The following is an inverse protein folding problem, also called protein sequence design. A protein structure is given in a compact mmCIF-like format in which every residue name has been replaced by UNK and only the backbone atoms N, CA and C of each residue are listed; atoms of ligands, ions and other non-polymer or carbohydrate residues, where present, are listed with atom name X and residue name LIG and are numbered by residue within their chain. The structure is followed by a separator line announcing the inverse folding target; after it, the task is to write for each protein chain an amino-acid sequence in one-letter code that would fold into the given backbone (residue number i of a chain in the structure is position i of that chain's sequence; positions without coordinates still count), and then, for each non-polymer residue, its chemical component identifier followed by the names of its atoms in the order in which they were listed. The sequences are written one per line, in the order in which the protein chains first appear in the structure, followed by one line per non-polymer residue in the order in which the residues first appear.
data_IF_469633143982
#
_entry.id   IF_469633143982
#
_cell.length_a   1.000
_cell.length_b   1.000
_cell.length_c   1.000
_cell.angle_alpha   90.00
_cell.angle_beta   90.00
_cell.angle_gamma   90.00
#
_symmetry.space_group_name_H-M   'P 1'
#
loop_
_entity.id
_entity.type
_entity.pdbx_description
1 polymer ?
#
# COMPACT_ATOMS: atom_id res chain seq x y z
N UNK A 1 -28.51 -10.94 22.62
CA UNK A 1 -28.10 -10.87 21.04
C UNK A 1 -27.93 -9.32 20.40
N UNK A 2 -26.95 -8.36 20.94
CA UNK A 2 -27.07 -7.19 20.51
C UNK A 2 -26.12 -6.62 19.59
N UNK A 3 -26.95 -6.46 18.17
CA UNK A 3 -26.15 -5.77 17.07
C UNK A 3 -25.64 -4.49 17.89
N UNK A 4 -24.06 -4.79 17.58
CA UNK A 4 -23.15 -3.76 17.87
C UNK A 4 -23.60 -3.07 16.61
N UNK A 5 -24.36 -2.43 16.35
CA UNK A 5 -24.68 -1.11 15.28
C UNK A 5 -23.19 -0.13 15.54
N UNK A 6 -22.53 0.14 14.73
CA UNK A 6 -21.03 1.02 14.83
C UNK A 6 -22.43 2.41 14.99
N UNK A 7 -22.09 2.69 15.91
CA UNK A 7 -22.79 4.26 16.44
C UNK A 7 -21.96 5.54 14.77
N UNK A 8 -23.43 6.49 14.37
CA UNK A 8 -23.10 6.94 13.16
C UNK A 8 -21.80 7.97 14.02
N UNK A 9 -21.86 8.47 15.13
CA UNK A 9 -20.72 8.91 15.38
C UNK A 9 -19.18 8.30 15.29
N UNK A 10 -18.90 7.32 15.66
CA UNK A 10 -17.93 6.19 15.43
C UNK A 10 -17.63 6.12 13.99
N UNK A 11 -18.76 5.93 13.43
CA UNK A 11 -18.03 5.85 11.72
C UNK A 11 -17.85 7.16 11.16
N UNK A 12 -18.37 8.57 11.41
CA UNK A 12 -17.78 9.34 10.89
C UNK A 12 -16.67 9.66 11.71
N UNK A 13 -16.06 9.48 12.52
CA UNK A 13 -15.24 10.14 13.67
C UNK A 13 -13.66 8.97 12.76
N UNK A 14 -14.16 7.26 12.26
CA UNK A 14 -13.54 6.27 11.41
C UNK A 14 -12.58 7.17 10.33
N UNK A 15 -14.11 7.99 9.53
CA UNK A 15 -13.94 8.57 8.30
C UNK A 15 -12.86 9.66 8.23
N UNK A 16 -13.39 10.28 9.23
CA UNK A 16 -11.92 11.63 9.19
C UNK A 16 -10.57 11.28 9.51
N UNK A 17 -10.47 9.79 10.60
CA UNK A 17 -9.40 9.30 11.05
C UNK A 17 -8.48 8.84 9.44
N UNK A 18 -9.33 7.80 8.62
CA UNK A 18 -9.06 7.35 7.21
C UNK A 18 -8.57 8.43 7.13
N UNK A 19 -9.09 9.66 6.36
CA UNK A 19 -9.50 10.54 5.89
C UNK A 19 -7.32 11.38 5.67
N UNK A 20 -7.19 11.75 7.33
CA UNK A 20 -6.33 11.86 7.26
C UNK A 20 -5.21 11.41 7.45
N UNK A 21 -5.25 10.50 7.30
CA UNK A 21 -4.12 9.27 7.36
C UNK A 21 -3.64 8.88 5.92
N UNK A 22 -4.61 8.55 5.31
CA UNK A 22 -4.62 8.91 3.49
C UNK A 22 -4.00 10.15 3.47
N UNK A 23 -4.08 11.45 3.56
CA UNK A 23 -3.25 12.73 3.65
C UNK A 23 -2.33 12.61 3.81
N UNK A 24 -1.91 12.07 5.02
CA UNK A 24 -0.55 12.13 5.57
C UNK A 24 0.05 11.07 4.59
N UNK A 25 -0.40 9.58 4.26
CA UNK A 25 0.97 9.03 2.93
C UNK A 25 0.64 9.89 2.07
N UNK A 26 0.06 10.22 1.24
CA UNK A 26 0.22 10.94 0.30
C UNK A 26 1.45 11.92 0.52
N UNK A 27 1.10 12.94 1.45
CA UNK A 27 2.75 13.91 1.50
C UNK A 27 3.57 13.28 2.07
N UNK A 28 3.63 12.17 2.37
CA UNK A 28 5.02 11.22 2.79
C UNK A 28 5.47 11.29 4.27
N UNK A 29 4.67 11.50 5.30
CA UNK A 29 4.68 12.28 5.99
C UNK A 29 4.41 11.83 7.68
N UNK A 30 3.25 10.24 7.27
CA UNK A 30 2.92 9.55 8.37
C UNK A 30 4.30 8.80 8.89
N UNK A 31 4.06 9.08 10.46
CA UNK A 31 5.03 8.43 11.11
C UNK A 31 4.85 6.77 11.70
N UNK A 32 5.44 6.10 12.27
CA UNK A 32 5.36 4.98 13.27
C UNK A 32 4.21 4.69 13.41
N UNK A 33 3.93 5.75 14.69
CA UNK A 33 2.65 6.01 15.32
C UNK A 33 1.26 5.84 14.58
N UNK A 34 1.71 6.83 13.60
CA UNK A 34 0.94 7.10 12.55
C UNK A 34 -0.29 5.36 11.77
N UNK A 35 1.19 5.14 11.83
CA UNK A 35 1.01 3.96 10.89
C UNK A 35 0.21 2.69 11.60
N UNK A 36 0.51 2.33 13.10
CA UNK A 36 -0.21 1.65 13.99
C UNK A 36 -1.45 1.89 14.15
N UNK A 37 -1.73 2.90 14.12
CA UNK A 37 -3.12 3.51 14.35
C UNK A 37 -4.02 3.47 12.97
N UNK A 38 -3.13 3.43 12.06
CA UNK A 38 -3.97 3.22 10.55
C UNK A 38 -4.41 1.88 10.67
N UNK A 39 -3.55 0.97 10.84
CA UNK A 39 -3.64 -0.28 10.73
C UNK A 39 -4.88 -0.89 12.06
N UNK A 40 -4.73 -0.17 12.89
CA UNK A 40 -5.88 -0.71 13.79
C UNK A 40 -7.35 -0.39 13.37
N UNK A 41 -7.09 0.76 12.59
CA UNK A 41 -8.41 1.61 12.13
C UNK A 41 -9.03 0.40 10.80
N UNK A 42 -7.48 0.61 9.79
CA UNK A 42 -7.70 -0.85 8.81
C UNK A 42 -8.60 -2.27 9.12
N UNK A 43 -8.15 -3.04 10.46
CA UNK A 43 -8.92 -3.98 11.04
C UNK A 43 -10.21 -3.84 11.40
N UNK A 44 -10.43 -3.25 12.18
CA UNK A 44 -11.64 -2.82 13.40
C UNK A 44 -12.68 -1.69 12.13
N UNK A 45 -12.71 -1.20 11.36
CA UNK A 45 -13.36 -0.47 10.65
C UNK A 45 -14.64 -1.25 9.93
N UNK A 46 -15.92 -0.74 9.85
CA UNK A 46 -16.77 -1.13 8.55
C UNK A 46 -16.50 -0.96 6.98
N UNK A 47 -16.91 -1.73 6.38
CA UNK A 47 -16.53 -1.61 4.95
C UNK A 47 -17.56 -0.18 4.56
N UNK A 48 -18.30 0.34 5.07
CA UNK A 48 -18.28 1.61 4.78
C UNK A 48 -17.95 2.63 4.48
N UNK A 49 -16.80 3.05 5.37
CA UNK A 49 -15.87 3.74 5.01
C UNK A 49 -14.98 3.98 4.13
N UNK A 50 -15.16 2.51 3.46
CA UNK A 50 -13.90 2.59 2.39
C UNK A 50 -14.66 3.63 0.99
N UNK A 51 -15.95 2.96 1.06
CA UNK A 51 -16.85 3.73 0.01
C UNK A 51 -15.98 5.21 -0.71
N UNK A 52 -16.53 5.68 -1.67
CA UNK A 52 -16.38 7.03 -2.14
C UNK A 52 -16.55 7.95 -1.14
N UNK A 53 -15.84 9.44 -1.42
CA UNK A 53 -16.71 10.39 -0.60
C UNK A 53 -18.13 11.01 -1.16
N UNK A 54 -17.87 10.96 -2.20
CA UNK A 54 -18.95 11.48 -3.29
C UNK A 54 -19.23 10.42 -4.75
N UNK A 55 -20.12 10.77 -5.44
CA UNK A 55 -19.80 10.24 -6.58
C UNK A 55 -18.60 10.48 -7.86
N UNK A 56 -17.81 9.71 -7.89
CA UNK A 56 -17.26 10.18 -8.95
C UNK A 56 -15.82 10.57 -8.45
N UNK A 57 -15.81 10.48 -7.16
CA UNK A 57 -14.45 10.02 -6.67
C UNK A 57 -13.70 8.77 -6.47
N UNK A 58 -12.59 9.14 -6.21
CA UNK A 58 -11.51 7.92 -5.71
C UNK A 58 -12.07 6.99 -4.33
N UNK A 59 -12.48 5.34 -4.56
CA UNK A 59 -12.50 4.81 -3.19
C UNK A 59 -11.43 5.59 -2.59
N UNK A 60 -11.52 5.27 -1.02
CA UNK A 60 -10.50 5.44 -0.13
C UNK A 60 -9.96 4.48 -0.24
N UNK A 61 -9.87 3.15 -0.43
CA UNK A 61 -9.20 1.94 -0.49
C UNK A 61 -8.14 2.04 -1.26
N UNK A 62 -8.12 2.66 -2.73
CA UNK A 62 -7.61 2.98 -4.04
C UNK A 62 -6.83 4.16 -3.53
N UNK A 63 -7.49 5.62 -3.00
CA UNK A 63 -6.26 6.20 -2.54
C UNK A 63 -5.52 6.22 -1.38
N UNK A 64 -5.68 5.37 -0.70
CA UNK A 64 -4.85 4.54 0.57
C UNK A 64 -3.22 3.59 -0.26
N UNK A 65 -3.87 2.70 -0.93
CA UNK A 65 -2.94 1.89 -1.46
C UNK A 65 -1.83 2.61 -2.52
N UNK A 66 -2.31 3.59 -3.23
CA UNK A 66 -1.89 3.88 -4.36
C UNK A 66 -0.93 5.07 -3.37
N UNK A 67 -1.43 5.86 -2.95
CA UNK A 67 -0.83 6.25 -1.73
C UNK A 67 0.55 5.35 -1.19
N UNK A 68 0.60 4.45 -0.49
CA UNK A 68 1.19 3.63 0.22
C UNK A 68 2.16 3.06 -0.85
N UNK A 69 1.74 2.99 -2.05
CA UNK A 69 3.08 2.07 -3.25
C UNK A 69 4.09 3.47 -3.38
N UNK A 70 3.39 4.48 -3.41
CA UNK A 70 4.00 5.97 -4.12
C UNK A 70 5.07 6.25 -3.11
N UNK A 71 4.51 5.84 -1.37
CA UNK A 71 5.35 6.11 -0.75
C UNK A 71 6.35 5.49 -0.06
N UNK A 72 6.16 3.92 -0.90
CA UNK A 72 7.14 2.98 -0.35
C UNK A 72 7.85 2.95 -1.82
N UNK A 73 8.01 3.27 -2.92
CA UNK A 73 9.08 3.66 -3.78
C UNK A 73 9.73 5.04 -3.84
N UNK A 74 9.12 5.64 -3.32
CA UNK A 74 9.57 7.04 -3.21
C UNK A 74 11.06 7.17 -1.92
N UNK A 75 11.74 8.41 -2.14
CA UNK A 75 12.47 8.88 -1.29
C UNK A 75 12.14 9.39 -0.29
N UNK A 76 12.28 8.69 1.40
CA UNK A 76 11.26 9.38 2.57
C UNK A 76 12.18 10.61 2.79
N UNK A 77 12.32 11.58 2.25
CA UNK A 77 12.99 12.66 2.25
C UNK A 77 12.60 13.85 3.79
N UNK A 78 11.55 13.78 3.98
CA UNK A 78 10.39 14.34 5.08
C UNK A 78 10.65 13.97 6.09
N UNK A 79 11.24 12.33 6.95
CA UNK A 79 11.23 12.25 7.42
C UNK A 79 13.06 11.89 8.15
N UNK A 80 13.40 11.48 8.98
CA UNK A 80 14.58 12.02 9.96
C UNK A 80 15.09 10.06 9.24
N UNK A 81 16.40 10.64 8.72
CA UNK A 81 16.90 9.21 8.17
C UNK A 81 17.06 7.90 8.94
N UNK A 82 17.31 8.33 10.51
CA UNK A 82 17.02 6.95 11.24
C UNK A 82 15.83 6.51 11.21
N UNK A 83 14.60 6.97 11.03
CA UNK A 83 12.90 6.35 10.63
C UNK A 83 12.39 6.06 9.74
N UNK A 84 13.40 6.08 8.60
CA UNK A 84 13.23 6.05 7.04
C UNK A 84 12.43 4.22 6.96
N UNK A 85 13.98 3.41 7.73
CA UNK A 85 13.71 2.12 7.68
C UNK A 85 12.05 1.71 8.57
N UNK A 86 12.01 1.80 9.39
CA UNK A 86 10.93 1.38 10.58
C UNK A 86 9.40 1.87 9.82
N UNK A 87 9.43 2.92 9.31
CA UNK A 87 8.30 3.70 8.66
C UNK A 87 8.17 2.74 6.98
N UNK A 88 9.18 2.37 6.48
CA UNK A 88 8.78 1.50 5.68
C UNK A 88 8.40 0.34 5.73
N UNK A 89 8.65 -0.19 6.68
CA UNK A 89 8.43 -1.99 7.15
C UNK A 89 7.03 -1.58 7.92
N UNK A 90 6.57 -0.54 8.29
CA UNK A 90 5.09 -0.06 8.27
C UNK A 90 4.24 0.04 7.36
N UNK A 91 4.99 0.76 6.57
CA UNK A 91 4.21 0.82 4.87
C UNK A 91 3.54 -0.72 4.58
N UNK A 92 4.75 -1.30 4.76
CA UNK A 92 4.69 -3.20 3.86
C UNK A 92 3.68 -3.83 5.03
N UNK A 93 3.38 -3.45 6.33
CA UNK A 93 2.74 -4.14 6.91
C UNK A 93 1.72 -3.73 6.83
N UNK A 94 1.04 -2.02 6.19
CA UNK A 94 0.04 -1.85 6.19
C UNK A 94 -0.75 -2.22 4.99
N UNK A 95 0.17 -2.38 3.58
CA UNK A 95 -0.23 -2.92 2.98
C UNK A 95 -1.15 -4.59 2.78
N UNK A 96 -0.40 -5.10 3.62
CA UNK A 96 -1.16 -6.80 3.97
C UNK A 96 -2.23 -6.66 4.74
N UNK A 97 -2.06 -5.50 5.76
CA UNK A 97 -3.54 -5.03 6.53
C UNK A 97 -4.19 -5.01 5.58
N UNK A 98 -4.29 -4.29 4.62
CA UNK A 98 -4.94 -3.79 3.61
C UNK A 98 -5.80 -4.80 2.40
N UNK A 99 -4.65 -6.02 1.54
CA UNK A 99 -5.21 -7.24 1.25
C UNK A 99 -5.70 -8.10 1.88
N UNK A 100 -5.52 -8.05 3.55
CA UNK A 100 -5.80 -8.81 4.41
C UNK A 100 -7.90 -8.54 4.72
N UNK A 101 -7.80 -7.50 4.48
CA UNK A 101 -9.08 -6.84 4.24
C UNK A 101 -9.87 -6.92 3.44
N UNK A 102 -9.42 -6.77 2.39
CA UNK A 102 -10.18 -6.77 0.97
C UNK A 102 -9.55 -7.22 -0.16
N UNK A 103 -9.39 -9.03 -0.24
CA UNK A 103 -8.52 -9.22 -0.97
C UNK A 103 -8.77 -9.31 -2.80
N UNK A 104 -10.21 -8.89 -2.97
CA UNK A 104 -10.71 -8.41 -3.99
C UNK A 104 -10.70 -7.11 -4.60
N UNK A 105 -10.53 -6.04 -4.16
CA UNK A 105 -10.63 -4.78 -4.17
C UNK A 105 -8.89 -4.50 -4.19
N UNK A 106 -8.03 -5.17 -3.53
CA UNK A 106 -6.60 -5.06 -3.45
C UNK A 106 -6.49 -5.73 -5.29
N UNK A 107 -6.88 -6.65 -5.85
CA UNK A 107 -6.17 -7.59 -6.74
C UNK A 107 -6.26 -6.91 -8.43
N UNK A 108 -7.40 -5.64 -7.95
CA UNK A 108 -7.51 -5.42 -9.22
C UNK A 108 -5.90 -4.02 -9.37
N UNK A 109 -5.50 -4.30 -8.41
CA UNK A 109 -3.86 -3.52 -8.17
C UNK A 109 -2.49 -3.83 -8.18
N UNK A 110 -2.56 -5.33 -8.50
CA UNK A 110 -1.58 -6.41 -8.74
C UNK A 110 -0.12 -5.35 -9.23
N UNK A 111 -0.69 -4.93 -10.42
CA UNK A 111 0.71 -4.43 -11.18
C UNK A 111 1.39 -3.31 -10.77
N UNK A 112 0.32 -2.83 -10.62
CA UNK A 112 0.73 -1.36 -9.77
C UNK A 112 1.96 -1.34 -8.61
N UNK A 113 1.60 -2.64 -7.60
CA UNK A 113 1.69 -2.87 -6.35
C UNK A 113 3.37 -3.68 -6.86
N UNK A 114 3.07 -4.51 -7.78
CA UNK A 114 5.07 -4.86 -8.31
C UNK A 114 5.46 -4.08 -8.71
N UNK A 115 5.15 -2.90 -9.64
CA UNK A 115 6.24 -2.29 -10.04
C UNK A 115 6.41 -0.94 -8.69
N UNK A 116 5.69 -1.26 -7.68
CA UNK A 116 6.19 0.07 -6.79
C UNK A 116 7.14 -0.59 -5.77
N UNK A 117 7.06 -2.55 -5.78
CA UNK A 117 8.12 -2.92 -4.98
C UNK A 117 9.71 -3.26 -5.78
N UNK A 118 9.01 -3.36 -6.97
CA UNK A 118 10.69 -2.88 -7.71
C UNK A 118 11.17 -2.16 -7.44
N UNK A 119 10.73 -1.11 -7.63
CA UNK A 119 11.16 0.30 -7.60
C UNK A 119 11.51 0.51 -6.13
N UNK A 120 11.42 0.10 -5.02
CA UNK A 120 11.36 0.22 -3.58
C UNK A 120 12.82 -0.65 -3.56
N UNK A 121 12.55 -2.09 -4.33
CA UNK A 121 13.88 -3.03 -4.00
C UNK A 121 15.41 -2.28 -4.72
N UNK A 122 15.49 -1.51 -5.90
CA UNK A 122 16.30 -0.79 -6.55
C UNK A 122 17.18 -0.10 -5.65
N UNK A 123 16.51 0.36 -4.53
CA UNK A 123 16.78 1.52 -3.32
C UNK A 123 17.13 0.74 -2.26
N UNK A 124 17.87 -0.61 -2.14
CA UNK A 124 18.15 -0.74 -0.93
C UNK A 124 19.51 -1.98 -1.35
N UNK A 125 20.18 -2.23 -0.88
CA UNK A 125 21.50 -3.08 -0.99
C UNK A 125 20.86 -4.58 -0.37
N UNK A 126 21.28 -5.72 -1.34
CA UNK A 126 20.47 -6.70 -0.78
C UNK A 126 20.95 -7.82 0.50
N UNK A 127 20.78 -7.22 1.52
CA UNK A 127 21.34 -6.76 3.01
C UNK A 127 20.17 -6.39 4.16
N UNK A 128 19.30 -5.61 3.23
CA UNK A 128 18.87 -4.38 4.39
C UNK A 128 17.40 -5.68 4.57
N UNK A 129 16.91 -5.70 6.01
CA UNK A 129 16.12 -6.32 6.41
C UNK A 129 14.74 -6.00 5.96
N UNK A 130 14.27 -4.23 5.52
CA UNK A 130 13.62 -4.05 4.19
C UNK A 130 13.53 -5.25 3.00
N UNK A 131 14.33 -5.87 2.35
CA UNK A 131 14.12 -6.99 1.48
C UNK A 131 13.54 -7.75 1.83
N UNK A 132 13.84 -8.81 2.64
CA UNK A 132 12.61 -10.30 3.08
C UNK A 132 11.06 -9.32 3.15
N UNK A 133 10.70 -8.22 3.55
CA UNK A 133 9.27 -7.81 3.66
C UNK A 133 8.92 -7.18 2.25
N UNK A 134 9.65 -6.91 1.23
CA UNK A 134 9.07 -6.63 -0.25
C UNK A 134 9.12 -8.11 -1.14
N UNK A 135 10.12 -9.04 -0.73
CA UNK A 135 10.15 -10.32 -1.70
C UNK A 135 8.44 -11.10 -0.51
N UNK A 136 8.43 -11.28 0.64
CA UNK A 136 6.98 -11.64 0.74
C UNK A 136 5.96 -10.78 0.26
N UNK A 137 5.96 -9.54 0.10
CA UNK A 137 4.43 -8.51 -0.01
C UNK A 137 4.99 -9.33 -1.51
N UNK A 138 5.45 -9.04 -2.23
CA UNK A 138 6.19 -9.52 -4.21
C UNK A 138 4.92 -10.97 -4.24
N UNK A 139 5.59 -12.25 -3.59
CA UNK A 139 5.10 -13.50 -3.94
C UNK A 139 3.06 -13.21 -3.10
N UNK A 140 3.22 -12.21 -2.50
CA UNK A 140 1.61 -12.23 -2.30
C UNK A 140 0.65 -11.95 -3.24
N UNK A 141 1.27 -10.84 -3.97
CA UNK A 141 0.91 -10.12 -5.05
C UNK A 141 0.89 -10.90 -6.05
N UNK A 142 1.66 -11.47 -6.82
CA UNK A 142 1.98 -12.61 -7.83
C UNK A 142 0.76 -14.06 -7.71
N UNK A 143 0.80 -14.51 -6.51
CA UNK A 143 -1.09 -15.10 -6.09
C UNK A 143 -1.92 -14.17 -6.38
N UNK A 144 -2.06 -12.93 -6.37
CA UNK A 144 -3.29 -12.20 -6.58
C UNK A 144 -3.50 -12.03 -8.22
N UNK A 145 -2.28 -11.14 -8.75
CA UNK A 145 -2.39 -10.68 -10.24
C UNK A 145 -2.42 -11.55 -11.11
N UNK A 146 -2.58 -11.54 -12.50
CA UNK A 146 -2.87 -12.06 -13.80
C UNK A 146 -1.07 -11.82 -13.77
N UNK A 147 -1.16 -13.10 -14.17
CA UNK A 147 0.47 -13.86 -14.42
C UNK A 147 0.77 -13.29 -15.56
N UNK A 148 0.44 -12.98 -16.67
CA UNK A 148 1.11 -12.29 -17.86
C UNK A 148 1.56 -10.79 -17.95
N UNK A 149 0.08 -10.35 -16.87
CA UNK A 149 1.12 -9.07 -16.78
C UNK A 149 1.53 -8.61 -16.08
N UNK A 150 1.86 -9.55 -14.56
CA UNK A 150 3.08 -9.39 -13.67
C UNK A 150 4.19 -9.78 -14.39
N UNK A 151 4.22 -10.45 -15.24
CA UNK A 151 5.31 -10.89 -16.11
C UNK A 151 6.33 -9.43 -17.12
N UNK A 152 4.88 -8.99 -17.47
CA UNK A 152 5.28 -7.68 -18.62
C UNK A 152 5.71 -6.68 -17.85
N UNK A 153 5.22 -6.76 -16.81
CA UNK A 153 5.77 -5.48 -15.58
C UNK A 153 7.13 -5.40 -15.30
N UNK A 154 7.52 -6.84 -14.89
CA UNK A 154 9.17 -7.40 -14.69
C UNK A 154 9.86 -7.55 -15.71
N UNK A 155 9.51 -7.83 -16.96
CA UNK A 155 10.25 -7.46 -18.53
C UNK A 155 10.30 -5.64 -18.53
N UNK A 156 9.60 -5.05 -18.58
CA UNK A 156 9.20 -3.54 -18.70
C UNK A 156 10.42 -2.93 -17.92
N UNK A 157 10.82 -3.81 -16.35
CA UNK A 157 11.83 -2.96 -15.41
C UNK A 157 12.83 -3.46 -15.89
N UNK A 158 13.20 -4.89 -15.56
CA UNK A 158 14.26 -5.61 -15.75
C UNK A 158 14.98 -6.45 -17.28
N UNK A 159 13.26 -6.74 -18.01
CA UNK A 159 13.80 -6.95 -19.56
C UNK A 159 15.17 -6.69 -19.85
N UNK A 160 15.91 -8.06 -20.50
CA UNK A 160 17.40 -7.41 -21.23
C UNK A 160 16.62 -6.44 -21.98
N UNK A 161 16.76 -5.08 -22.66
CA UNK A 161 16.75 -4.64 -23.85
C UNK A 161 18.46 -5.20 -24.44
N UNK A 162 17.73 -6.48 -25.14
CA UNK A 162 18.63 -7.18 -26.34
C UNK A 162 19.21 -5.24 -27.09
N UNK A 163 20.42 -5.73 -27.32
CA UNK A 163 20.66 -4.29 -28.31
C UNK A 163 20.57 -3.97 -29.61
N UNK A 164 19.57 -5.40 -30.05
CA UNK A 164 18.83 -5.07 -31.51
C UNK A 164 17.53 -4.35 -31.37
N UNK A 165 16.76 -4.21 -30.11
CA UNK A 165 15.33 -3.90 -30.36
C UNK A 165 14.40 -3.89 -31.17
N UNK A 166 14.11 -5.78 -30.96
CA UNK A 166 12.70 -5.62 -31.31
C UNK A 166 12.24 -6.89 -30.46
N UNK A 167 10.90 -6.82 -29.82
CA UNK A 167 9.80 -7.77 -28.93
C UNK A 167 9.71 -9.25 -29.85
#
# INVERSE_FOLDING_TARGET
NAQLLSSPDRAKKDTRLLDSGISKVRAQSLDVHGFRKLQSLIRDSSRDIWAPPSAGAESRFDALLGGLFAYLAGPATALAPEKVQDVKAQILATIRAMLRKDREAFAGRGEEGIAALLAARARYEGRAHIVAGLEVLAQELVGLGDADKVAGVVDAEYGVKDADGFT
#
